data_IF_472386370500
#
_entry.id   IF_472386370500
#
_cell.length_a   1.000
_cell.length_b   1.000
_cell.length_c   1.000
_cell.angle_alpha   90.00
_cell.angle_beta   90.00
_cell.angle_gamma   90.00
#
_symmetry.space_group_name_H-M   'P 1'
#
loop_
_entity.id
_entity.type
_entity.pdbx_description
1 polymer ?
#
# COMPACT_ATOMS: atom_id res chain seq x y z
N UNK A 1 3.83 -26.11 -21.06
CA UNK A 1 4.75 -25.43 -20.66
C UNK A 1 4.60 -24.48 -19.50
N UNK A 2 5.91 -24.68 -18.74
CA UNK A 2 5.32 -24.33 -17.69
C UNK A 2 5.51 -22.93 -17.72
N UNK A 3 4.77 -21.84 -17.32
CA UNK A 3 4.75 -20.23 -17.73
C UNK A 3 6.45 -19.79 -16.21
N UNK A 4 7.35 -19.57 -16.50
CA UNK A 4 8.38 -19.07 -16.22
C UNK A 4 8.39 -18.07 -14.99
N UNK A 5 7.94 -18.42 -13.94
CA UNK A 5 7.52 -17.48 -12.50
C UNK A 5 8.55 -16.44 -11.94
N UNK A 6 8.51 -15.19 -12.04
CA UNK A 6 9.34 -14.32 -11.46
C UNK A 6 8.83 -13.96 -9.78
N UNK A 7 9.97 -14.53 -8.76
CA UNK A 7 9.78 -13.96 -7.33
C UNK A 7 9.98 -12.47 -7.45
N UNK A 8 8.88 -11.79 -6.73
CA UNK A 8 9.15 -10.78 -6.51
C UNK A 8 10.25 -10.32 -4.83
N UNK A 9 11.55 -9.71 -5.13
CA UNK A 9 12.59 -10.15 -4.26
C UNK A 9 11.85 -9.19 -2.75
N UNK A 10 11.21 -8.04 -2.86
CA UNK A 10 10.31 -7.00 -2.10
C UNK A 10 8.98 -7.68 -1.39
N UNK A 11 8.02 -8.27 -2.15
CA UNK A 11 7.36 -9.10 -1.44
C UNK A 11 6.83 -10.74 -1.55
N UNK A 12 7.36 -11.24 -2.41
CA UNK A 12 7.57 -12.43 -2.48
C UNK A 12 6.54 -13.42 -2.98
N UNK A 13 5.34 -11.99 -3.71
CA UNK A 13 4.75 -12.48 -5.13
C UNK A 13 5.26 -12.99 -5.91
N UNK A 14 4.61 -14.02 -6.44
CA UNK A 14 4.71 -14.86 -7.72
C UNK A 14 4.10 -13.56 -8.83
N UNK A 15 5.06 -13.08 -9.95
CA UNK A 15 4.50 -12.83 -11.11
C UNK A 15 5.02 -13.46 -12.80
N UNK A 16 4.15 -13.05 -12.99
CA UNK A 16 4.29 -13.79 -14.98
C UNK A 16 6.00 -13.55 -15.26
N UNK A 17 6.43 -14.10 -16.56
CA UNK A 17 7.44 -13.96 -16.83
C UNK A 17 7.44 -12.82 -17.71
N UNK A 18 8.37 -11.94 -18.01
CA UNK A 18 8.52 -10.35 -19.21
C UNK A 18 7.67 -9.23 -17.92
N UNK A 19 7.31 -9.35 -16.93
CA UNK A 19 6.51 -7.98 -16.24
C UNK A 19 7.60 -6.98 -15.85
N UNK A 20 7.82 -6.48 -16.14
CA UNK A 20 8.97 -4.67 -15.33
C UNK A 20 8.67 -4.75 -13.59
N UNK A 21 7.13 -4.84 -13.19
CA UNK A 21 6.46 -4.69 -11.98
C UNK A 21 5.71 -5.75 -11.13
N UNK A 22 5.91 -5.84 -9.79
CA UNK A 22 5.57 -6.67 -9.17
C UNK A 22 3.73 -6.44 -9.00
N UNK A 23 2.76 -7.03 -9.38
CA UNK A 23 1.24 -6.73 -9.23
C UNK A 23 0.83 -6.50 -7.77
N UNK A 24 1.79 -7.41 -6.99
CA UNK A 24 1.20 -7.63 -5.74
C UNK A 24 1.22 -6.09 -5.02
N UNK A 25 3.07 -5.46 -5.22
CA UNK A 25 3.33 -4.66 -4.51
C UNK A 25 3.53 -3.31 -4.99
N UNK A 26 4.26 -3.92 -6.31
CA UNK A 26 4.25 -2.91 -7.44
C UNK A 26 5.66 -2.50 -8.02
N UNK A 27 6.56 -3.17 -6.63
CA UNK A 27 8.04 -3.34 -7.33
C UNK A 27 8.51 -3.27 -8.29
N UNK A 28 9.94 -2.85 -8.62
CA UNK A 28 10.45 -2.89 -9.83
C UNK A 28 10.82 -4.83 -9.94
N UNK A 29 10.69 -5.35 -10.86
CA UNK A 29 11.40 -7.04 -11.45
C UNK A 29 12.74 -7.10 -11.76
N UNK A 30 13.48 -7.18 -11.19
CA UNK A 30 14.87 -7.67 -11.43
C UNK A 30 14.86 -8.24 -12.52
N UNK A 31 14.87 -8.79 -13.89
CA UNK A 31 15.02 -9.31 -14.61
C UNK A 31 16.61 -10.23 -14.43
N UNK A 32 16.58 -11.80 -14.41
CA UNK A 32 17.31 -12.60 -14.81
C UNK A 32 17.98 -12.36 -15.71
N UNK A 33 19.79 -11.95 -16.14
CA UNK A 33 20.35 -11.77 -17.22
C UNK A 33 20.38 -12.91 -17.59
N UNK A 34 20.36 -13.19 -18.49
CA UNK A 34 19.85 -14.85 -19.40
C UNK A 34 21.28 -14.69 -20.09
N UNK A 35 22.86 -15.13 -19.91
CA UNK A 35 23.67 -15.05 -20.79
C UNK A 35 23.09 -16.35 -22.45
N UNK A 36 24.08 -14.89 -23.60
CA UNK A 36 23.28 -14.86 -24.93
C UNK A 36 23.56 -16.78 -25.15
N UNK A 37 21.97 -17.54 -25.16
CA UNK A 37 22.00 -18.55 -26.52
C UNK A 37 22.26 -18.36 -27.77
N UNK A 38 23.40 -19.36 -27.80
CA UNK A 38 23.99 -19.26 -29.55
C UNK A 38 23.47 -20.13 -29.80
N UNK A 39 22.20 -19.60 -30.80
CA UNK A 39 21.25 -20.40 -31.67
C UNK A 39 21.95 -20.61 -32.99
N UNK A 40 22.29 -21.88 -33.04
CA UNK A 40 23.04 -22.56 -34.58
C UNK A 40 21.73 -22.18 -35.66
N UNK A 41 21.63 -21.62 -36.14
CA UNK A 41 20.79 -21.81 -37.27
C UNK A 41 20.96 -22.99 -38.07
N UNK A 42 20.60 -24.02 -38.13
CA UNK A 42 20.00 -24.91 -39.19
C UNK A 42 19.27 -24.28 -40.03
N UNK A 43 19.48 -24.11 -41.16
CA UNK A 43 19.03 -23.55 -42.79
C UNK A 43 18.09 -24.70 -43.46
N UNK A 44 16.67 -24.21 -42.28
CA UNK A 44 15.19 -25.13 -42.41
C UNK A 44 14.40 -23.75 -43.84
N UNK A 45 14.17 -24.40 -45.11
CA UNK A 45 13.44 -23.17 -45.87
C UNK A 45 12.16 -22.87 -44.98
N UNK A 46 11.82 -21.40 -45.44
CA UNK A 46 11.18 -20.42 -45.07
C UNK A 46 9.29 -21.40 -44.92
N UNK A 47 9.15 -22.29 -43.99
CA UNK A 47 7.64 -21.74 -43.48
C UNK A 47 7.22 -20.53 -43.28
N UNK A 48 6.02 -20.04 -43.95
CA UNK A 48 5.10 -18.85 -43.73
C UNK A 48 4.53 -18.94 -42.59
N UNK A 49 4.70 -19.04 -41.49
CA UNK A 49 4.11 -18.68 -40.24
C UNK A 49 3.94 -17.35 -39.43
N UNK A 50 2.92 -16.49 -40.40
CA UNK A 50 2.40 -15.60 -39.50
C UNK A 50 2.14 -15.49 -38.06
N UNK A 51 3.04 -14.51 -37.44
CA UNK A 51 3.25 -15.10 -36.08
C UNK A 51 1.72 -14.39 -35.26
N UNK A 52 1.03 -14.81 -34.69
CA UNK A 52 -0.13 -14.58 -33.94
C UNK A 52 0.23 -13.14 -32.73
N UNK A 53 -0.29 -12.47 -33.61
CA UNK A 53 -0.39 -10.88 -33.15
C UNK A 53 -0.36 -10.81 -31.35
N UNK A 54 0.73 -11.14 -31.13
CA UNK A 54 0.54 -9.95 -29.48
C UNK A 54 -0.07 -9.90 -29.42
N UNK A 55 -1.09 -9.98 -28.32
CA UNK A 55 -2.28 -8.88 -27.58
C UNK A 55 -0.93 -8.12 -26.39
N UNK A 56 -0.12 -7.11 -26.92
CA UNK A 56 0.80 -6.18 -26.25
C UNK A 56 0.15 -5.35 -25.39
N UNK A 57 -0.89 -6.00 -23.91
CA UNK A 57 -1.08 -5.19 -23.50
C UNK A 57 -0.35 -3.99 -23.12
N UNK A 58 -1.15 -2.76 -23.04
CA UNK A 58 -0.84 -1.27 -22.83
C UNK A 58 0.20 -1.50 -21.73
N UNK A 59 1.49 -1.51 -22.27
CA UNK A 59 2.18 -0.71 -21.44
C UNK A 59 2.57 0.62 -21.69
N UNK A 60 1.85 1.30 -20.35
CA UNK A 60 1.48 2.39 -20.38
C UNK A 60 2.59 2.84 -20.32
N UNK A 61 3.01 3.30 -21.13
CA UNK A 61 4.59 4.12 -21.21
C UNK A 61 4.35 5.28 -20.17
N UNK A 62 5.73 6.29 -19.61
CA UNK A 62 5.67 7.48 -18.94
C UNK A 62 4.99 8.39 -19.90
N UNK A 63 4.77 8.30 -21.11
CA UNK A 63 3.99 9.44 -22.08
C UNK A 63 2.33 9.11 -22.27
N UNK A 64 2.12 8.08 -22.26
CA UNK A 64 0.88 7.59 -22.29
C UNK A 64 0.36 7.76 -20.83
N UNK A 65 1.07 7.84 -19.26
CA UNK A 65 0.09 7.78 -18.08
C UNK A 65 0.23 9.74 -18.25
N UNK A 66 0.70 10.05 -19.12
CA UNK A 66 1.25 11.94 -19.34
C UNK A 66 0.06 12.49 -19.32
N UNK A 67 -0.61 11.97 -20.74
CA UNK A 67 -1.46 11.99 -21.59
C UNK A 67 -2.44 11.91 -20.92
N UNK A 68 -2.80 10.64 -20.26
CA UNK A 68 -3.84 10.39 -19.59
C UNK A 68 -4.44 11.46 -18.08
N UNK A 69 -3.59 11.42 -17.45
CA UNK A 69 -3.65 12.53 -16.47
C UNK A 69 -3.83 13.96 -17.08
N UNK A 70 -3.52 14.24 -18.44
CA UNK A 70 -3.39 15.82 -19.08
C UNK A 70 -5.19 15.74 -19.53
N UNK A 71 -5.69 14.03 -19.74
CA UNK A 71 -7.07 14.31 -20.26
C UNK A 71 -8.49 13.90 -19.07
N UNK A 72 -7.38 14.25 -17.96
CA UNK A 72 -8.45 14.16 -16.40
C UNK A 72 -8.89 15.14 -16.01
N UNK A 73 -10.30 15.65 -15.10
CA UNK A 73 -10.90 16.50 -15.32
C UNK A 73 -10.49 16.96 -13.71
N UNK A 74 -9.02 17.21 -13.55
CA UNK A 74 -8.94 17.48 -12.06
C UNK A 74 -8.51 18.82 -11.71
N UNK A 75 -8.91 19.36 -10.61
CA UNK A 75 -7.82 21.05 -10.49
C UNK A 75 -6.78 20.94 -10.63
N UNK A 76 -6.37 22.07 -11.47
CA UNK A 76 -5.13 21.92 -11.31
C UNK A 76 -3.48 22.15 -10.42
N UNK A 77 -4.42 22.82 -9.33
CA UNK A 77 -3.70 22.44 -8.09
C UNK A 77 -3.50 21.20 -7.99
N UNK A 78 -3.97 20.15 -7.79
CA UNK A 78 -3.77 18.64 -7.59
C UNK A 78 -3.38 18.11 -8.67
N UNK A 79 -3.79 18.63 -9.92
CA UNK A 79 -3.32 17.91 -11.07
C UNK A 79 -1.37 18.30 -10.86
N UNK A 80 -1.23 19.15 -10.87
CA UNK A 80 0.32 19.88 -10.36
C UNK A 80 1.07 19.19 -9.38
N UNK A 81 0.17 18.94 -8.34
CA UNK A 81 0.66 17.72 -7.22
C UNK A 81 0.77 16.08 -7.45
N UNK A 82 0.08 16.04 -8.25
CA UNK A 82 0.04 14.57 -9.19
C UNK A 82 0.83 14.20 -10.17
N UNK A 83 1.54 15.56 -11.23
CA UNK A 83 2.42 15.38 -11.98
C UNK A 83 4.26 15.81 -11.10
N UNK A 84 4.11 16.69 -10.41
CA UNK A 84 4.98 16.90 -9.34
C UNK A 84 5.79 15.22 -8.24
N UNK A 85 4.82 14.12 -8.32
CA UNK A 85 4.71 13.53 -7.52
C UNK A 85 4.91 11.92 -8.26
N UNK A 86 4.56 12.20 -9.91
CA UNK A 86 4.65 11.15 -10.76
C UNK A 86 5.47 11.34 -11.38
N UNK A 87 6.31 12.36 -11.83
CA UNK A 87 7.65 12.35 -12.57
C UNK A 87 8.87 12.08 -11.31
N UNK A 88 8.55 12.29 -10.18
CA UNK A 88 9.60 11.12 -9.01
C UNK A 88 9.20 10.09 -9.32
N UNK A 89 8.07 9.53 -9.40
CA UNK A 89 7.87 8.40 -9.34
C UNK A 89 8.36 7.69 -10.38
N UNK A 90 8.24 7.82 -11.79
CA UNK A 90 8.60 7.27 -12.97
C UNK A 90 10.03 6.52 -13.63
N UNK A 91 10.63 7.35 -13.15
CA UNK A 91 11.50 7.68 -13.49
C UNK A 91 12.71 6.34 -13.22
N UNK A 92 12.50 5.93 -11.75
CA UNK A 92 13.53 4.47 -11.03
C UNK A 92 12.06 3.69 -10.49
N UNK A 93 12.27 2.18 -10.46
CA UNK A 93 11.09 1.58 -9.92
C UNK A 93 11.05 1.67 -8.82
N UNK A 94 12.07 2.12 -7.77
CA UNK A 94 11.78 2.80 -6.28
C UNK A 94 10.77 3.67 -6.12
N UNK A 95 9.95 4.34 -6.90
CA UNK A 95 8.99 5.65 -6.72
C UNK A 95 7.63 4.83 -6.07
N UNK A 96 7.58 3.23 -6.36
CA UNK A 96 6.27 2.64 -5.58
C UNK A 96 6.67 2.41 -3.98
N UNK A 97 7.79 2.07 -3.72
CA UNK A 97 8.64 1.44 -2.61
C UNK A 97 8.13 2.96 -1.72
N UNK A 98 8.07 4.24 -2.31
CA UNK A 98 8.18 5.75 -1.52
C UNK A 98 6.47 6.26 -1.17
N UNK A 99 6.41 6.17 -2.24
CA UNK A 99 4.86 6.40 -2.43
C UNK A 99 4.29 4.76 -1.09
N UNK A 100 4.22 3.87 -1.11
CA UNK A 100 4.23 2.72 -0.57
C UNK A 100 4.18 3.60 1.46
N UNK A 101 5.12 3.40 1.23
CA UNK A 101 5.71 4.07 2.78
C UNK A 101 5.06 5.14 3.20
N UNK A 102 5.12 6.37 2.20
CA UNK A 102 4.39 7.24 2.51
C UNK A 102 3.08 6.82 2.63
N UNK A 103 2.43 6.12 1.98
CA UNK A 103 0.58 6.01 2.02
C UNK A 103 0.85 5.30 3.37
N UNK A 104 1.70 4.87 3.86
CA UNK A 104 1.45 3.64 5.60
C UNK A 104 1.76 4.76 6.36
N UNK A 105 2.27 5.56 6.09
CA UNK A 105 2.73 6.82 7.15
C UNK A 105 1.31 8.16 6.76
N UNK A 106 1.04 8.37 6.15
CA UNK A 106 -0.17 8.69 6.23
C UNK A 106 -1.17 8.13 6.75
N UNK A 107 -1.42 7.35 6.49
CA UNK A 107 -3.10 6.17 7.05
C UNK A 107 -2.81 6.02 8.08
N UNK A 108 -1.71 5.73 8.98
CA UNK A 108 -1.65 5.39 10.28
C UNK A 108 -1.46 6.45 11.16
N UNK A 109 -0.57 7.84 10.05
CA UNK A 109 -0.87 9.53 11.05
C UNK A 109 -2.77 9.58 10.85
N UNK A 110 -3.36 9.46 10.08
CA UNK A 110 -4.94 10.03 10.14
C UNK A 110 -5.55 9.00 11.31
N UNK A 111 -5.20 7.85 11.02
CA UNK A 111 -6.30 6.97 11.60
C UNK A 111 -5.69 6.42 13.16
N UNK A 112 -4.52 6.62 13.72
CA UNK A 112 -3.92 6.97 15.24
C UNK A 112 -4.37 8.03 15.92
N UNK A 113 -4.31 9.62 15.08
CA UNK A 113 -4.40 11.02 15.53
C UNK A 113 -5.95 10.58 15.17
N UNK A 114 -6.64 10.18 14.85
CA UNK A 114 -8.30 9.79 15.08
C UNK A 114 -8.98 9.52 16.44
N UNK A 115 -8.23 7.93 16.71
CA UNK A 115 -8.37 7.69 17.79
C UNK A 115 -7.95 7.88 18.60
N UNK A 116 -7.08 8.88 18.90
CA UNK A 116 -5.93 9.26 20.14
C UNK A 116 -6.98 10.76 20.35
N UNK A 117 -7.42 11.68 19.34
CA UNK A 117 -8.41 12.76 19.56
C UNK A 117 -9.72 11.84 20.33
N UNK A 118 -10.36 11.09 19.56
CA UNK A 118 -11.69 10.43 20.32
C UNK A 118 -11.18 10.31 21.57
N UNK A 119 -10.03 9.43 22.10
CA UNK A 119 -9.62 8.48 23.34
C UNK A 119 -9.80 9.88 24.32
N UNK A 120 -8.83 11.04 23.95
CA UNK A 120 -8.73 12.38 24.56
C UNK A 120 -10.02 13.03 25.07
N UNK A 121 -11.32 12.77 23.82
CA UNK A 121 -12.32 13.68 24.50
C UNK A 121 -12.95 12.89 25.92
N UNK A 122 -12.46 11.34 26.14
CA UNK A 122 -12.86 10.74 27.21
C UNK A 122 -12.39 10.43 28.15
N UNK A 123 -10.33 11.41 28.35
CA UNK A 123 -9.68 11.28 28.91
C UNK A 123 -9.33 9.78 29.35
N UNK A 124 -9.33 8.62 28.29
CA UNK A 124 -8.73 7.70 28.47
C UNK A 124 -7.48 7.18 27.01
N UNK A 125 -6.53 7.45 28.05
CA UNK A 125 -4.88 8.14 27.37
C UNK A 125 -4.92 6.23 27.13
N UNK A 126 -5.52 5.17 27.94
CA UNK A 126 -5.16 4.09 27.48
C UNK A 126 -5.44 3.15 26.08
N UNK A 127 -6.44 3.71 26.04
CA UNK A 127 -7.45 3.48 24.29
C UNK A 127 -6.44 4.03 23.16
N UNK A 128 -5.97 5.04 23.65
CA UNK A 128 -5.18 6.22 22.72
C UNK A 128 -3.95 5.42 22.80
N UNK A 129 -3.27 5.14 23.54
CA UNK A 129 -1.84 4.18 23.87
C UNK A 129 -1.81 2.99 22.77
N UNK A 130 -2.94 2.20 23.04
CA UNK A 130 -3.43 0.67 22.41
C UNK A 130 -3.99 1.19 20.94
N UNK A 131 -5.23 2.15 20.64
CA UNK A 131 -5.03 2.20 19.46
C UNK A 131 -4.34 2.90 18.74
N UNK A 132 -2.92 3.94 18.91
CA UNK A 132 -2.05 3.95 17.95
C UNK A 132 -1.22 2.61 17.33
N UNK A 133 -1.04 2.01 18.91
CA UNK A 133 0.20 0.72 18.68
C UNK A 133 -0.93 -0.13 17.61
N UNK A 134 -1.91 -0.59 17.62
CA UNK A 134 -2.71 -1.42 17.41
C UNK A 134 -3.01 -1.41 15.26
N UNK A 135 -3.43 -0.02 15.54
CA UNK A 135 -3.42 0.36 14.27
C UNK A 135 -1.80 0.41 13.28
N UNK A 136 -0.48 1.17 13.63
CA UNK A 136 0.56 1.39 13.46
C UNK A 136 0.87 -0.03 13.03
N UNK A 137 0.95 -1.03 13.64
CA UNK A 137 1.07 -2.71 13.72
C UNK A 137 0.15 -3.40 12.50
N UNK A 138 -1.24 -3.09 12.32
CA UNK A 138 -1.93 -3.49 11.69
C UNK A 138 -1.38 -2.93 10.05
N UNK A 139 -1.37 -1.95 10.18
CA UNK A 139 -0.90 -1.03 8.58
C UNK A 139 0.61 -1.78 8.56
N UNK A 140 1.08 -1.67 9.38
CA UNK A 140 3.19 -2.36 8.93
C UNK A 140 3.14 -3.69 8.62
N UNK A 141 1.88 -4.44 9.17
CA UNK A 141 2.34 -5.54 8.59
C UNK A 141 1.12 -5.80 7.30
N UNK A 142 -0.28 -5.27 6.98
CA UNK A 142 -0.48 -5.43 5.75
C UNK A 142 0.51 -4.86 4.47
N UNK A 143 0.18 -5.80 3.76
CA UNK A 143 1.15 -6.00 2.49
C UNK A 143 -0.05 -5.52 1.12
N UNK A 144 0.05 -4.35 0.83
CA UNK A 144 -0.88 -3.59 0.13
C UNK A 144 -0.28 -2.74 -1.37
N UNK A 145 -1.52 -2.70 -2.20
CA UNK A 145 -0.95 -1.77 -2.99
C UNK A 145 -1.02 0.30 -2.72
N UNK A 146 -0.37 0.94 -2.85
CA UNK A 146 -0.37 2.42 -2.17
C UNK A 146 -2.09 3.02 -1.90
N UNK A 147 -2.68 3.12 -2.79
CA UNK A 147 -3.90 3.26 -2.95
C UNK A 147 -4.65 2.53 -1.71
N UNK A 148 -4.43 1.34 -1.68
CA UNK A 148 -5.31 0.33 -0.85
C UNK A 148 -4.99 0.64 0.81
N UNK A 149 -3.43 0.83 1.15
CA UNK A 149 -2.72 1.20 2.08
C UNK A 149 -3.15 2.70 2.59
N UNK A 150 -3.42 3.51 1.96
CA UNK A 150 -3.83 4.83 2.82
C UNK A 150 -4.82 4.96 2.98
N UNK A 151 -6.10 4.34 1.89
CA UNK A 151 -7.35 4.44 2.03
C UNK A 151 -7.75 3.48 3.54
N UNK A 152 -7.38 2.03 3.25
CA UNK A 152 -8.13 1.37 3.99
C UNK A 152 -8.15 1.34 5.72
N UNK A 153 -7.50 1.71 6.45
CA UNK A 153 -7.33 2.30 8.13
C UNK A 153 -8.12 3.38 8.14
N UNK A 154 -7.95 4.66 7.12
CA UNK A 154 -9.00 5.95 7.59
C UNK A 154 -10.53 5.55 7.05
N UNK A 155 -10.23 5.07 6.05
CA UNK A 155 -12.15 4.29 6.10
C UNK A 155 -12.43 3.19 7.10
N UNK A 156 -11.81 2.96 7.60
CA UNK A 156 -12.57 1.85 8.77
C UNK A 156 -12.58 2.62 9.95
N UNK A 157 -11.64 3.49 9.87
CA UNK A 157 -11.72 4.41 11.43
C UNK A 157 -12.88 5.13 11.33
N UNK A 158 -13.14 5.86 10.28
CA UNK A 158 -14.53 6.74 10.26
C UNK A 158 -15.62 5.76 10.22
N UNK A 159 -15.74 4.48 9.70
CA UNK A 159 -17.06 4.25 9.69
C UNK A 159 -16.91 3.46 10.77
N UNK A 160 -16.10 3.12 11.66
CA UNK A 160 -15.78 2.49 13.33
C UNK A 160 -16.77 3.65 14.19
N UNK A 161 -15.85 5.40 13.90
CA UNK A 161 -16.44 6.24 14.59
C UNK A 161 -17.80 6.44 14.37
N UNK A 162 -18.42 6.06 13.53
CA UNK A 162 -19.92 6.89 12.45
C UNK A 162 -20.92 5.67 13.45
N UNK A 163 -20.34 3.77 13.74
CA UNK A 163 -20.72 2.75 13.95
C UNK A 163 -20.92 3.29 15.67
N UNK A 164 -19.81 3.55 16.37
CA UNK A 164 -19.55 4.04 17.67
C UNK A 164 -20.62 4.99 18.39
N UNK A 165 -20.71 6.36 17.20
CA UNK A 165 -22.05 7.27 17.64
C UNK A 165 -23.27 7.03 17.87
N UNK A 166 -23.70 6.01 16.98
CA UNK A 166 -24.90 5.40 17.11
C UNK A 166 -25.38 4.55 17.98
N UNK A 167 -24.16 3.81 18.58
CA UNK A 167 -24.92 3.13 19.34
C UNK A 167 -24.28 3.61 20.81
N UNK A 168 -23.55 4.35 20.99
CA UNK A 168 -23.19 4.94 22.18
C UNK A 168 -24.42 5.06 22.97
N UNK A 169 -25.41 5.71 22.79
CA UNK A 169 -26.64 5.96 23.60
C UNK A 169 -26.57 4.57 24.37
N UNK A 170 -26.97 3.62 23.66
CA UNK A 170 -27.18 1.97 24.34
C UNK A 170 -26.44 1.58 25.03
N UNK A 171 -24.86 1.82 25.55
CA UNK A 171 -23.67 1.41 26.84
C UNK A 171 -23.21 2.72 27.03
N UNK A 172 -23.53 3.88 27.70
CA UNK A 172 -22.84 4.83 28.10
C UNK A 172 -21.39 4.20 29.21
N UNK A 173 -21.46 3.17 29.39
CA UNK A 173 -20.15 3.08 30.28
C UNK A 173 -18.65 2.71 29.72
N UNK A 174 -18.69 2.82 28.36
CA UNK A 174 -17.79 2.30 27.11
C UNK A 174 -17.71 3.39 26.58
N UNK A 175 -16.71 3.82 26.22
CA UNK A 175 -15.90 4.88 25.09
C UNK A 175 -16.10 4.11 23.86
N UNK A 176 -17.38 3.60 23.47
CA UNK A 176 -17.61 3.04 21.89
C UNK A 176 -17.15 3.59 20.74
N UNK A 177 -17.42 4.74 21.07
CA UNK A 177 -16.98 6.05 19.56
C UNK A 177 -15.39 5.32 19.42
N UNK A 178 -14.26 5.50 20.42
CA UNK A 178 -13.10 5.17 20.29
C UNK A 178 -12.83 4.18 19.98
N UNK A 179 -13.02 3.06 20.86
CA UNK A 179 -13.24 1.34 20.58
C UNK A 179 -13.79 0.93 18.93
N UNK A 180 -14.96 1.63 18.66
CA UNK A 180 -15.03 1.05 17.32
C UNK A 180 -14.34 1.34 16.17
N UNK A 181 -13.40 3.27 15.96
CA UNK A 181 -13.02 3.93 15.31
C UNK A 181 -11.46 2.87 15.42
N UNK A 182 -11.13 2.33 16.54
CA UNK A 182 -9.85 1.88 16.30
C UNK A 182 -10.13 0.45 16.40
N UNK A 183 -11.10 -0.55 16.24
CA UNK A 183 -11.74 -1.61 15.91
C UNK A 183 -11.69 -1.71 14.68
N UNK A 184 -12.81 -0.78 13.42
CA UNK A 184 -12.39 -0.63 12.29
C UNK A 184 -11.56 -0.08 11.66
N UNK A 185 -10.83 0.66 12.38
CA UNK A 185 -9.60 1.23 11.70
C UNK A 185 -8.70 -0.21 11.71
N UNK A 186 -8.46 -1.05 12.39
CA UNK A 186 -7.68 -2.45 12.54
C UNK A 186 -7.88 -3.30 11.59
N UNK A 187 -9.43 -3.69 11.51
CA UNK A 187 -10.03 -4.73 10.53
C UNK A 187 -9.48 -4.45 9.27
N UNK A 188 -10.13 -3.15 9.18
CA UNK A 188 -9.95 -2.39 7.54
C UNK A 188 -7.92 -2.31 6.76
N UNK A 189 -7.39 -1.99 7.90
CA UNK A 189 -5.97 -1.89 7.81
C UNK A 189 -5.43 -3.51 7.27
N UNK A 190 -6.08 -4.75 7.58
CA UNK A 190 -5.40 -5.67 7.21
C UNK A 190 -6.43 -6.48 6.08
N UNK A 191 -7.93 -5.47 5.40
CA UNK A 191 -8.53 -6.14 4.65
C UNK A 191 -8.15 -5.97 3.43
N UNK A 192 -7.54 -7.54 2.77
CA UNK A 192 -7.14 -7.39 1.21
C UNK A 192 -5.56 -7.41 1.09
N UNK A 193 -4.92 -7.74 2.20
CA UNK A 193 -3.50 -7.71 2.41
C UNK A 193 -3.22 -9.36 1.74
N UNK A 194 -2.09 -9.61 1.10
CA UNK A 194 -1.45 -10.60 0.71
C UNK A 194 -0.54 -11.54 1.78
N UNK A 195 -0.37 -12.30 1.69
CA UNK A 195 0.82 -13.15 2.45
C UNK A 195 2.12 -12.93 1.72
N UNK A 196 3.04 -12.70 2.33
CA UNK A 196 4.63 -12.08 2.26
C UNK A 196 5.02 -13.30 2.33
N UNK A 197 5.76 -13.64 0.54
CA UNK A 197 6.40 -14.85 0.25
C UNK A 197 7.64 -14.84 0.23
N UNK A 198 8.45 -14.80 1.73
CA UNK A 198 9.68 -14.99 2.03
C UNK A 198 10.76 -14.60 0.72
N UNK A 199 11.41 -13.85 1.06
CA UNK A 199 12.94 -13.72 0.56
C UNK A 199 14.11 -12.68 1.39
N UNK A 200 15.41 -12.96 1.12
CA UNK A 200 16.31 -12.66 2.67
C UNK A 200 16.89 -10.99 2.93
N UNK A 201 16.96 -10.53 1.98
CA UNK A 201 16.87 -8.97 1.72
C UNK A 201 15.47 -8.02 2.41
N UNK A 202 14.52 -8.55 1.74
CA UNK A 202 12.89 -8.09 2.08
C UNK A 202 12.74 -8.45 3.58
N UNK A 203 13.53 -9.60 4.44
CA UNK A 203 13.53 -9.80 5.94
C UNK A 203 14.04 -8.48 6.45
N UNK A 204 15.14 -8.08 7.02
CA UNK A 204 15.44 -7.06 7.74
C UNK A 204 14.53 -5.97 7.50
N UNK A 205 14.08 -5.13 6.03
CA UNK A 205 13.13 -4.19 6.17
C UNK A 205 11.49 -4.94 6.61
N UNK A 206 11.09 -6.00 6.21
CA UNK A 206 10.43 -6.37 6.21
C UNK A 206 9.45 -6.23 7.74
N UNK A 207 10.59 -6.72 8.61
CA UNK A 207 10.92 -6.90 9.96
C UNK A 207 10.88 -5.76 10.86
N UNK A 208 11.23 -4.30 10.60
CA UNK A 208 11.15 -3.25 10.91
C UNK A 208 9.93 -2.44 10.57
N UNK A 209 9.61 -2.46 9.42
CA UNK A 209 7.79 -2.07 9.21
C UNK A 209 6.96 -2.21 10.25
N UNK A 210 6.78 -3.01 10.76
CA UNK A 210 5.49 -2.96 11.76
C UNK A 210 6.15 -2.66 13.23
N UNK A 211 7.57 -2.37 13.33
CA UNK A 211 7.72 -1.43 14.99
C UNK A 211 7.67 0.29 13.92
N UNK A 212 8.01 0.50 12.92
CA UNK A 212 8.14 1.66 12.70
C UNK A 212 6.46 2.32 12.13
N UNK A 213 5.41 1.33 11.95
CA UNK A 213 4.38 1.62 12.33
C UNK A 213 4.11 2.01 14.03
N UNK A 214 4.42 1.32 14.23
CA UNK A 214 3.85 0.96 15.62
C UNK A 214 4.22 2.32 16.66
N UNK A 215 5.49 3.40 16.04
CA UNK A 215 6.04 4.11 16.73
C UNK A 215 5.40 5.11 16.07
N UNK A 216 5.14 5.22 14.75
CA UNK A 216 4.55 6.56 14.20
C UNK A 216 3.02 6.58 14.64
N UNK A 217 2.43 4.92 14.96
CA UNK A 217 1.04 5.21 15.32
C UNK A 217 1.20 5.33 16.34
N UNK A 218 1.90 5.27 17.63
CA UNK A 218 1.96 5.80 19.00
C UNK A 218 1.92 7.53 19.15
N UNK A 219 3.42 7.65 18.30
CA UNK A 219 2.97 9.08 17.88
C UNK A 219 2.05 9.93 17.86
N UNK A 220 1.32 9.59 16.68
CA UNK A 220 0.32 10.33 16.26
C UNK A 220 -0.62 10.33 17.18
N UNK A 221 -1.09 9.01 17.70
CA UNK A 221 -1.85 8.69 18.87
C UNK A 221 -2.29 9.83 20.13
N UNK A 222 -0.75 9.59 20.32
CA UNK A 222 -0.59 10.21 21.94
C UNK A 222 -0.68 12.04 21.50
N UNK A 223 -0.41 13.01 20.40
CA UNK A 223 -0.86 13.44 19.46
C UNK A 223 -2.27 14.26 19.48
N UNK A 224 -2.89 12.97 19.26
CA UNK A 224 -4.10 13.17 18.74
C UNK A 224 -5.09 12.77 20.48
N UNK A 225 -4.68 12.52 21.39
CA UNK A 225 -4.79 12.54 22.88
C UNK A 225 -5.08 13.58 23.47
N UNK A 226 -3.34 14.54 23.01
CA UNK A 226 -3.13 15.75 24.09
C UNK A 226 -4.59 16.89 23.66
N UNK A 227 -4.23 16.47 22.18
CA UNK A 227 -5.22 17.99 21.35
C UNK A 227 -6.75 17.85 21.56
N UNK A 228 -6.85 16.58 21.87
CA UNK A 228 -8.52 16.10 21.90
C UNK A 228 -8.97 16.20 23.74
N UNK A 229 -8.22 16.35 24.61
CA UNK A 229 -8.29 16.50 25.96
C UNK A 229 -8.65 18.26 26.55
#
# INVERSE_FOLDING_TARGET
>A
MPKASLTCIYCGANNPAGTNRCKACGAPIELPIVPPVRVTTINTPARNITPPAMAQRADTSPEQIRDALDAAPINDQLKDGLKAAGLGIGALGVGTFFARTASEAASIAFSAFMVGYLSGMVNNGLIALAGGLVIGLMVGLAVKRPIGALLSAPIGTILGMIAGNLLQPGVPALPLTALLALAGGAIAAILGSRRSSTNVVAKWYGRLRPFLGMAGGFMFAMLGYVIGK
#
